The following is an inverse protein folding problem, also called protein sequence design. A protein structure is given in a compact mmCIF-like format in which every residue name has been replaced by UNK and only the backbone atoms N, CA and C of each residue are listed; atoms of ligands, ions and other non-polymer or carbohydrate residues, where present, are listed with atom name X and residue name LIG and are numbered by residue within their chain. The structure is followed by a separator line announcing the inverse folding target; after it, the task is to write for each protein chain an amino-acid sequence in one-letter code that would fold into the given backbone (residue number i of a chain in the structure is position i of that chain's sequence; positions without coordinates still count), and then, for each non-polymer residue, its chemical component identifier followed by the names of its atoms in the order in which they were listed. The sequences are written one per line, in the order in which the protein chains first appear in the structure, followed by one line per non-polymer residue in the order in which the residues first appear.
data_IF_294382942154
#
_entry.id   IF_294382942154
#
_cell.length_a   1.000
_cell.length_b   1.000
_cell.length_c   1.000
_cell.angle_alpha   90.00
_cell.angle_beta   90.00
_cell.angle_gamma   90.00
#
_symmetry.space_group_name_H-M   'P 1'
#
loop_
_entity.id
_entity.type
_entity.pdbx_description
1 polymer ?
#
# COMPACT_ATOMS: atom_id res chain seq x y z
N UNK A 1 -54.77 -34.58 19.81
CA UNK A 1 -53.73 -34.61 18.62
C UNK A 1 -53.50 -33.25 18.68
N UNK A 2 -53.99 -32.38 17.83
CA UNK A 2 -53.69 -30.98 17.54
C UNK A 2 -53.31 -29.84 18.43
N UNK A 3 -54.24 -29.94 19.51
CA UNK A 3 -54.24 -29.47 20.67
C UNK A 3 -52.58 -29.50 21.04
N UNK A 4 -52.49 -30.82 21.51
CA UNK A 4 -51.27 -30.71 21.98
C UNK A 4 -49.90 -30.28 20.97
N UNK A 5 -49.85 -30.34 19.65
CA UNK A 5 -49.60 -30.01 18.72
C UNK A 5 -49.17 -28.17 18.87
N UNK A 6 -50.09 -27.89 19.04
CA UNK A 6 -50.16 -26.31 19.36
C UNK A 6 -49.61 -25.97 20.27
N UNK A 7 -49.94 -26.49 21.84
CA UNK A 7 -49.20 -25.93 23.13
C UNK A 7 -47.22 -26.38 22.54
N UNK A 8 -47.07 -27.33 21.92
CA UNK A 8 -45.55 -27.64 21.79
C UNK A 8 -45.25 -26.80 21.20
N UNK A 9 -45.81 -26.02 20.26
CA UNK A 9 -45.23 -25.06 19.55
C UNK A 9 -45.30 -23.81 19.85
N UNK A 10 -46.18 -23.19 20.61
CA UNK A 10 -46.40 -22.02 22.03
C UNK A 10 -45.03 -22.48 22.78
N UNK A 11 -45.19 -23.67 23.56
CA UNK A 11 -44.03 -23.38 24.46
C UNK A 11 -42.26 -23.66 23.87
N UNK A 12 -42.41 -23.69 22.45
CA UNK A 12 -40.94 -23.55 22.10
C UNK A 12 -40.68 -22.51 21.38
N UNK A 13 -41.68 -21.49 21.07
CA UNK A 13 -41.50 -19.79 20.08
C UNK A 13 -41.49 -19.46 21.65
N UNK A 14 -41.90 -19.58 23.07
CA UNK A 14 -41.49 -18.54 24.18
C UNK A 14 -39.92 -18.92 24.45
N UNK A 15 -39.77 -20.45 24.67
CA UNK A 15 -38.35 -20.71 24.89
C UNK A 15 -37.23 -20.19 23.94
N UNK A 16 -37.56 -20.03 22.79
CA UNK A 16 -36.71 -19.25 21.72
C UNK A 16 -36.82 -17.87 21.75
N UNK A 17 -37.78 -17.00 22.47
CA UNK A 17 -37.92 -15.68 22.36
C UNK A 17 -37.05 -15.30 23.66
N UNK A 18 -37.26 -16.52 24.89
CA UNK A 18 -36.63 -16.12 25.95
C UNK A 18 -34.75 -16.10 25.86
N UNK A 19 -34.06 -16.97 24.95
CA UNK A 19 -32.81 -16.96 24.17
C UNK A 19 -32.22 -15.59 23.93
N UNK A 20 -32.87 -15.06 22.96
CA UNK A 20 -32.66 -13.97 22.28
C UNK A 20 -32.91 -12.51 23.23
N UNK A 21 -33.30 -12.72 24.18
CA UNK A 21 -33.37 -11.51 25.69
C UNK A 21 -31.86 -12.05 26.21
N UNK A 22 -31.39 -12.85 26.40
CA UNK A 22 -30.43 -13.23 27.32
C UNK A 22 -28.92 -12.96 26.68
N UNK A 23 -29.12 -12.84 25.28
CA UNK A 23 -27.81 -12.52 24.52
C UNK A 23 -26.82 -11.17 24.36
N UNK A 24 -26.35 -10.86 25.73
CA UNK A 24 -25.50 -9.68 25.65
C UNK A 24 -24.61 -9.55 24.34
N UNK A 25 -25.04 -8.33 24.08
CA UNK A 25 -24.52 -8.06 22.43
C UNK A 25 -22.61 -8.54 22.98
N UNK A 26 -22.62 -9.85 22.30
CA UNK A 26 -20.74 -9.44 22.23
C UNK A 26 -20.13 -8.76 21.69
N UNK A 27 -19.27 -8.57 22.04
CA UNK A 27 -18.55 -6.86 22.05
C UNK A 27 -17.92 -7.47 20.21
N UNK A 28 -18.61 -6.15 19.62
CA UNK A 28 -18.37 -7.10 18.11
C UNK A 28 -16.68 -6.87 17.65
N UNK A 29 -16.25 -8.24 17.30
CA UNK A 29 -15.03 -8.77 17.56
C UNK A 29 -14.39 -7.79 15.31
N UNK A 30 -15.58 -6.95 15.06
CA UNK A 30 -15.16 -6.00 14.01
C UNK A 30 -14.50 -4.50 14.69
N UNK A 31 -14.97 -4.60 15.83
CA UNK A 31 -14.19 -2.92 16.59
C UNK A 31 -12.80 -3.05 16.52
N UNK A 32 -12.52 -4.48 16.45
CA UNK A 32 -10.80 -4.56 16.82
C UNK A 32 -9.88 -5.01 15.63
N UNK A 33 -10.92 -4.71 14.04
CA UNK A 33 -10.27 -5.06 12.88
C UNK A 33 -10.08 -3.61 12.41
N UNK A 34 -11.16 -2.42 12.81
CA UNK A 34 -10.64 -0.98 12.09
C UNK A 34 -10.04 -0.19 13.37
N UNK A 35 -8.83 0.45 13.21
CA UNK A 35 -8.42 1.81 13.53
C UNK A 35 -9.59 2.72 13.80
N UNK A 36 -9.21 3.33 14.95
CA UNK A 36 -10.04 4.58 15.51
C UNK A 36 -9.71 5.59 13.99
N UNK A 37 -10.71 6.62 14.28
CA UNK A 37 -10.45 7.34 12.81
C UNK A 37 -9.48 8.41 12.97
N UNK A 38 -8.90 8.46 14.64
CA UNK A 38 -8.14 9.45 14.84
C UNK A 38 -6.51 8.50 14.45
N UNK A 39 -6.74 7.23 14.78
CA UNK A 39 -5.43 6.58 14.42
C UNK A 39 -4.60 6.56 13.18
N UNK A 40 -6.27 6.02 12.45
CA UNK A 40 -6.16 6.28 10.93
C UNK A 40 -5.75 7.60 10.70
N UNK A 41 -6.08 9.08 10.81
CA UNK A 41 -5.24 10.44 10.79
C UNK A 41 -3.87 10.24 11.00
N UNK A 42 -3.48 9.66 11.96
CA UNK A 42 -1.65 9.39 12.25
C UNK A 42 -0.70 8.69 11.04
N UNK A 43 -1.88 7.58 10.65
CA UNK A 43 -1.18 6.68 9.82
C UNK A 43 -1.16 7.77 8.47
N UNK A 44 -2.13 8.23 8.04
CA UNK A 44 -2.41 8.98 6.53
C UNK A 44 -1.43 10.32 7.01
N UNK A 45 -1.76 11.37 8.03
CA UNK A 45 -0.84 11.97 8.59
C UNK A 45 0.86 11.78 8.33
N UNK A 46 1.84 10.46 9.16
CA UNK A 46 2.62 9.72 8.54
C UNK A 46 3.38 9.93 7.13
N UNK A 47 2.16 9.40 6.28
CA UNK A 47 2.26 9.42 4.84
C UNK A 47 2.33 10.31 3.89
N UNK A 48 1.63 11.38 4.43
CA UNK A 48 1.79 12.85 3.84
C UNK A 48 3.04 13.92 4.37
N UNK A 49 3.45 13.24 5.38
CA UNK A 49 5.26 14.00 5.73
C UNK A 49 5.72 13.41 5.10
N UNK A 50 6.02 12.15 4.63
CA UNK A 50 6.71 11.52 3.81
C UNK A 50 6.97 12.15 2.54
N UNK A 51 5.67 11.96 1.97
CA UNK A 51 5.41 12.69 0.73
C UNK A 51 5.94 14.22 0.53
N UNK A 52 5.53 14.81 1.98
CA UNK A 52 6.03 16.36 1.71
C UNK A 52 7.26 16.65 2.15
N UNK A 53 7.93 15.74 2.98
CA UNK A 53 9.47 16.08 2.75
C UNK A 53 9.91 15.43 1.71
N UNK A 54 9.40 14.51 0.91
CA UNK A 54 10.10 14.03 -0.15
C UNK A 54 9.86 15.32 -1.42
N UNK A 55 8.78 16.21 -1.20
CA UNK A 55 8.49 17.24 -1.65
C UNK A 55 9.27 19.06 -1.99
N UNK A 56 10.54 18.36 -0.91
CA UNK A 56 11.44 19.43 -0.28
C UNK A 56 12.09 19.91 -1.81
N UNK A 57 12.12 18.76 -2.31
CA UNK A 57 12.84 19.08 -3.97
C UNK A 57 12.18 17.87 -4.50
N UNK A 58 11.55 18.09 -5.92
CA UNK A 58 11.05 17.50 -6.89
C UNK A 58 12.21 15.73 -6.78
N UNK A 59 12.09 14.94 -6.55
CA UNK A 59 13.30 13.67 -7.06
C UNK A 59 13.30 14.43 -8.39
N UNK A 60 14.84 14.79 -8.61
CA UNK A 60 14.82 14.77 -10.09
C UNK A 60 14.40 14.50 -11.07
N UNK A 61 13.67 14.93 -12.00
CA UNK A 61 12.88 14.10 -13.03
C UNK A 61 14.02 13.01 -13.42
N UNK A 62 13.48 11.95 -13.62
CA UNK A 62 15.02 10.70 -13.76
C UNK A 62 15.39 11.39 -14.92
N UNK A 63 16.73 11.70 -15.01
CA UNK A 63 17.84 12.34 -15.82
C UNK A 63 17.31 11.76 -16.76
N UNK A 64 16.78 12.12 -18.11
CA UNK A 64 16.65 11.39 -19.49
C UNK A 64 17.87 10.35 -19.74
N UNK A 65 18.78 11.21 -19.52
CA UNK A 65 20.29 10.82 -19.81
C UNK A 65 20.79 9.04 -18.63
N UNK A 66 20.13 9.25 -17.72
CA UNK A 66 20.29 8.09 -16.67
C UNK A 66 20.59 6.81 -16.92
N UNK A 67 19.86 6.02 -17.77
CA UNK A 67 19.63 5.12 -18.40
C UNK A 67 20.63 4.55 -19.18
N UNK A 68 20.98 5.72 -20.15
CA UNK A 68 22.58 5.60 -21.10
C UNK A 68 23.69 5.68 -20.09
N UNK A 69 23.92 6.63 -18.81
CA UNK A 69 24.97 6.38 -18.12
C UNK A 69 25.42 5.00 -17.50
N UNK A 70 24.33 4.47 -16.94
CA UNK A 70 24.44 3.36 -16.58
C UNK A 70 25.05 1.98 -17.79
N UNK A 71 24.06 2.47 -18.83
CA UNK A 71 25.41 1.32 -20.00
C UNK A 71 26.58 1.93 -20.35
N UNK A 72 26.61 3.27 -19.61
CA UNK A 72 28.34 3.61 -20.56
C UNK A 72 29.03 2.97 -19.07
N UNK A 73 28.88 3.26 -17.83
CA UNK A 73 29.58 2.58 -16.30
C UNK A 73 29.56 1.51 -16.44
N UNK A 74 28.58 0.57 -17.01
CA UNK A 74 28.53 -1.36 -17.13
C UNK A 74 29.84 -1.35 -18.29
N UNK A 75 30.22 -0.64 -18.81
CA UNK A 75 31.32 -1.12 -19.83
C UNK A 75 32.89 -0.23 -20.02
N UNK A 76 34.04 -1.10 -18.72
CA UNK A 76 34.75 -0.45 -18.44
C UNK A 76 35.93 0.55 -19.41
N UNK A 77 35.48 0.18 -20.81
CA UNK A 77 36.23 1.37 -21.73
C UNK A 77 35.29 2.82 -22.21
N UNK A 78 34.38 2.02 -21.51
CA UNK A 78 33.50 3.45 -21.56
C UNK A 78 33.32 5.21 -20.52
N UNK A 79 33.20 4.05 -19.21
CA UNK A 79 33.33 4.50 -18.20
C UNK A 79 34.56 5.09 -18.07
N UNK A 80 35.99 4.69 -18.32
CA UNK A 80 36.99 5.26 -18.58
C UNK A 80 37.25 6.25 -19.47
N UNK A 81 36.52 6.23 -20.49
CA UNK A 81 36.46 7.13 -21.67
C UNK A 81 35.72 8.56 -21.32
N UNK A 82 34.70 7.80 -20.39
CA UNK A 82 34.13 9.22 -20.60
C UNK A 82 34.65 10.46 -18.80
N UNK A 83 34.97 9.82 -17.90
CA UNK A 83 36.00 10.57 -17.49
C UNK A 83 37.08 11.46 -18.43
N UNK A 84 37.61 11.21 -19.19
CA UNK A 84 38.55 11.87 -19.91
C UNK A 84 38.20 12.88 -21.18
N UNK A 85 36.59 12.59 -21.90
CA UNK A 85 36.00 13.62 -22.92
C UNK A 85 34.51 13.55 -22.46
N UNK A 86 34.35 13.42 -21.62
CA UNK A 86 32.71 13.64 -21.22
C UNK A 86 31.51 12.28 -21.26
N UNK A 87 30.40 11.83 -20.87
CA UNK A 87 29.62 10.67 -21.03
C UNK A 87 28.98 10.50 -22.53
N UNK A 88 28.52 12.23 -22.96
CA UNK A 88 28.07 11.78 -24.12
C UNK A 88 29.01 11.48 -25.49
N UNK A 89 30.11 12.36 -25.76
CA UNK A 89 31.25 12.07 -26.36
C UNK A 89 31.26 10.43 -26.25
N UNK A 90 31.95 9.84 -24.91
CA UNK A 90 32.58 8.60 -24.44
C UNK A 90 31.08 7.62 -25.52
N UNK A 91 29.45 7.81 -25.00
CA UNK A 91 28.28 6.50 -25.11
C UNK A 91 28.74 7.00 -27.12
N UNK A 92 28.52 8.14 -27.46
CA UNK A 92 28.91 8.18 -29.12
C UNK A 92 29.93 7.61 -29.54
N UNK A 93 30.93 7.27 -29.13
CA UNK A 93 32.60 6.65 -29.83
C UNK A 93 32.18 5.00 -29.57
N UNK A 94 31.40 5.11 -28.25
CA UNK A 94 31.73 2.78 -28.17
C UNK A 94 30.16 2.62 -28.79
N UNK A 95 29.29 3.49 -28.78
CA UNK A 95 27.84 2.71 -29.20
C UNK A 95 27.76 3.52 -30.47
N UNK A 96 27.94 4.33 -31.25
CA UNK A 96 27.59 4.87 -32.22
C UNK A 96 26.53 5.37 -32.21
N UNK A 97 25.70 5.60 -31.50
CA UNK A 97 24.80 6.50 -30.97
C UNK A 97 24.57 7.66 -30.18
N UNK A 98 23.88 8.78 -30.17
CA UNK A 98 23.96 9.57 -29.33
C UNK A 98 22.56 9.43 -28.37
N UNK A 99 22.87 9.93 -27.39
CA UNK A 99 22.28 10.23 -25.95
C UNK A 99 21.32 11.29 -25.85
#
# INVERSE_FOLDING_TARGET
MRTLSLLTLLALTAFCLSDLAGAKPSDSESDKAFMSKQEGSKVVNRLRRYLNNGLGAPAPYPDPLEPHREVCELNPNCDELADHIGFQDAYKRIYGTTV
#
